data_IF_384526317077
#
_entry.id   IF_384526317077
#
_cell.length_a   1.000
_cell.length_b   1.000
_cell.length_c   1.000
_cell.angle_alpha   90.00
_cell.angle_beta   90.00
_cell.angle_gamma   90.00
#
_symmetry.space_group_name_H-M   'P 1'
#
loop_
_entity.id
_entity.type
_entity.pdbx_description
1 polymer ?
#
# COMPACT_ATOMS: atom_id res chain seq x y z
N UNK A 1 -8.42 -29.43 -8.32
CA UNK A 1 -7.00 -28.62 -8.23
C UNK A 1 -7.52 -27.43 -9.13
N UNK A 2 -7.97 -26.02 -8.91
CA UNK A 2 -8.68 -25.46 -9.56
C UNK A 2 -7.24 -24.49 -10.41
N UNK A 3 -7.35 -24.79 -11.72
CA UNK A 3 -6.26 -24.59 -12.61
C UNK A 3 -6.29 -22.41 -12.33
N UNK A 4 -7.30 -22.28 -12.02
CA UNK A 4 -7.96 -20.71 -11.92
C UNK A 4 -7.57 -19.79 -11.09
N UNK A 5 -6.80 -20.28 -10.04
CA UNK A 5 -6.25 -19.60 -8.82
C UNK A 5 -4.68 -19.76 -8.99
N UNK A 6 -4.05 -20.32 -10.31
CA UNK A 6 -2.36 -20.26 -10.47
C UNK A 6 -2.28 -19.34 -11.22
N UNK A 7 -1.67 -18.18 -10.67
CA UNK A 7 -0.82 -17.14 -10.99
C UNK A 7 -1.61 -15.79 -10.94
N UNK A 8 -2.49 -15.62 -10.03
CA UNK A 8 -2.73 -14.42 -9.45
C UNK A 8 -2.15 -13.34 -9.28
N UNK A 9 -1.69 -12.11 -9.85
CA UNK A 9 -0.65 -10.99 -9.36
C UNK A 9 -1.24 -10.16 -8.35
N UNK A 10 -1.07 -9.99 -7.49
CA UNK A 10 -1.70 -8.72 -6.70
C UNK A 10 0.07 -7.99 -6.18
N UNK A 11 0.21 -6.84 -6.66
CA UNK A 11 1.11 -5.68 -6.18
C UNK A 11 0.46 -5.16 -4.52
N UNK A 12 1.49 -4.72 -3.84
CA UNK A 12 1.26 -3.96 -2.61
C UNK A 12 1.61 -2.32 -3.06
N UNK A 13 1.02 -1.59 -2.83
CA UNK A 13 1.13 0.29 -2.65
C UNK A 13 1.12 0.69 -1.09
N UNK A 14 2.32 1.05 -1.13
CA UNK A 14 2.25 1.45 0.42
C UNK A 14 2.37 2.92 0.25
N UNK A 15 1.08 4.13 0.61
CA UNK A 15 1.01 5.46 1.08
C UNK A 15 1.65 6.08 2.18
N UNK A 16 3.09 6.53 1.42
CA UNK A 16 4.47 6.99 2.42
C UNK A 16 4.35 8.72 2.00
N UNK A 17 3.24 9.44 1.75
CA UNK A 17 3.14 10.88 1.29
C UNK A 17 1.89 11.19 2.04
N UNK A 18 1.62 10.90 3.38
CA UNK A 18 0.69 11.58 4.21
C UNK A 18 1.63 13.07 4.49
N UNK A 19 0.67 13.94 4.47
CA UNK A 19 0.88 15.56 4.73
C UNK A 19 0.71 15.53 5.96
N UNK A 20 1.49 15.73 7.04
CA UNK A 20 2.34 15.25 7.96
C UNK A 20 2.00 16.59 8.72
N UNK A 21 1.18 17.70 8.43
CA UNK A 21 0.65 18.76 8.17
C UNK A 21 0.33 19.67 9.68
N UNK A 22 -0.18 18.26 10.71
CA UNK A 22 -0.54 18.46 12.01
C UNK A 22 0.70 18.55 13.10
N UNK A 23 1.83 17.97 12.66
CA UNK A 23 2.59 17.75 13.40
C UNK A 23 4.21 18.44 13.38
N UNK A 24 3.83 20.27 13.16
CA UNK A 24 5.13 20.70 13.13
C UNK A 24 6.32 20.95 12.42
N UNK A 25 6.00 20.15 11.33
CA UNK A 25 7.65 19.92 10.47
C UNK A 25 8.09 18.15 10.67
N UNK A 26 7.61 17.57 11.49
CA UNK A 26 7.82 16.62 11.90
C UNK A 26 7.45 15.08 11.14
N UNK A 27 7.51 14.42 10.59
CA UNK A 27 7.12 13.43 9.51
C UNK A 27 7.06 12.44 10.60
N UNK A 28 5.94 12.04 10.56
CA UNK A 28 5.09 11.18 11.89
C UNK A 28 5.25 9.90 11.08
N UNK A 29 5.93 9.61 9.83
CA UNK A 29 6.28 7.91 9.40
C UNK A 29 7.78 7.76 9.89
N UNK A 30 8.35 8.67 10.32
CA UNK A 30 10.07 8.23 10.55
C UNK A 30 9.90 8.74 12.37
N UNK A 31 8.42 8.40 13.37
CA UNK A 31 8.63 8.21 14.33
C UNK A 31 8.78 6.54 14.49
N UNK A 32 9.59 6.59 15.80
CA UNK A 32 10.33 4.78 15.92
C UNK A 32 8.95 4.02 16.63
N UNK A 33 8.46 3.28 16.72
CA UNK A 33 7.96 1.95 17.41
C UNK A 33 9.22 0.70 17.58
N UNK A 34 9.11 0.65 19.06
CA UNK A 34 10.24 -0.56 19.09
C UNK A 34 11.47 -0.59 18.08
N UNK A 35 12.17 0.44 18.25
CA UNK A 35 13.90 0.54 17.26
C UNK A 35 13.47 0.91 16.15
N UNK A 36 12.16 0.57 15.27
CA UNK A 36 11.99 0.46 14.01
C UNK A 36 10.79 1.93 13.55
N UNK A 37 11.44 2.56 12.65
CA UNK A 37 10.25 3.46 12.27
C UNK A 37 8.72 3.05 12.21
N UNK A 38 7.57 3.62 11.98
CA UNK A 38 6.59 3.29 11.43
C UNK A 38 6.45 2.90 10.22
N UNK A 39 7.05 3.46 9.28
CA UNK A 39 7.18 3.02 7.80
C UNK A 39 8.15 1.82 7.45
N UNK A 40 9.11 1.60 8.29
CA UNK A 40 9.64 0.52 8.33
C UNK A 40 8.82 -0.80 8.69
N UNK A 41 8.18 -0.73 9.71
CA UNK A 41 7.13 -1.93 10.34
C UNK A 41 5.86 -1.88 8.64
N UNK A 42 5.07 -1.24 8.57
CA UNK A 42 4.77 -1.49 7.12
C UNK A 42 4.87 -2.01 6.07
N UNK A 43 6.27 -1.28 5.65
CA UNK A 43 7.45 -1.95 4.53
C UNK A 43 7.45 -3.52 4.93
N UNK A 44 8.19 -3.70 5.83
CA UNK A 44 8.62 -5.15 6.35
C UNK A 44 7.56 -6.32 6.34
N UNK A 45 5.90 -5.67 6.70
CA UNK A 45 4.92 -6.43 7.07
C UNK A 45 4.46 -6.87 5.30
N UNK A 46 4.66 -5.88 4.44
CA UNK A 46 4.34 -6.03 3.38
C UNK A 46 5.18 -7.16 2.45
N UNK A 47 6.33 -6.39 2.50
CA UNK A 47 7.49 -7.66 1.76
C UNK A 47 7.54 -9.11 2.38
N UNK A 48 7.02 -9.18 3.35
CA UNK A 48 6.81 -10.66 3.90
C UNK A 48 5.10 -11.02 3.82
N UNK A 49 4.15 -10.43 3.10
CA UNK A 49 3.57 -11.21 2.38
C UNK A 49 2.86 -11.82 1.23
N UNK A 50 2.11 -12.36 0.82
CA UNK A 50 2.11 -13.16 -0.34
C UNK A 50 2.09 -12.19 -1.48
N UNK A 51 1.96 -10.67 -1.41
CA UNK A 51 1.61 -9.67 -1.97
C UNK A 51 3.22 -10.07 -3.46
N UNK A 52 3.03 -10.05 -4.69
CA UNK A 52 4.42 -10.14 -5.17
C UNK A 52 5.00 -9.07 -5.28
N UNK A 53 5.25 -7.84 -5.43
CA UNK A 53 5.62 -7.24 -5.08
C UNK A 53 5.42 -5.81 -4.51
N UNK A 54 6.37 -5.11 -3.50
CA UNK A 54 5.95 -3.62 -2.51
C UNK A 54 6.31 -2.56 -3.49
N UNK A 55 5.49 -1.61 -3.84
CA UNK A 55 5.34 -0.68 -3.65
C UNK A 55 5.13 0.83 -2.94
N UNK A 56 6.62 1.53 -2.58
CA UNK A 56 5.72 2.80 -2.14
C UNK A 56 6.31 4.20 -2.75
N UNK A 57 4.70 4.97 -2.28
CA UNK A 57 4.85 6.00 -3.14
C UNK A 57 5.48 7.30 -1.89
N UNK A 58 6.18 8.38 -2.26
CA UNK A 58 6.77 9.19 -1.24
C UNK A 58 6.64 10.85 -1.82
N UNK A 59 6.94 11.28 -1.44
CA UNK A 59 6.77 13.25 -1.79
C UNK A 59 8.43 12.90 -2.27
N UNK A 60 8.13 13.71 -3.41
CA UNK A 60 9.85 13.88 -4.03
C UNK A 60 10.80 14.81 -3.18
N UNK A 61 10.48 15.56 -1.97
CA UNK A 61 11.60 16.39 -1.47
C UNK A 61 11.69 15.03 0.34
N UNK A 62 11.57 13.77 -0.10
CA UNK A 62 11.19 13.34 1.20
C UNK A 62 12.28 11.95 0.89
N UNK A 63 13.79 12.89 1.04
CA UNK A 63 14.98 12.26 0.83
C UNK A 63 15.77 11.14 2.50
N UNK A 64 14.36 11.29 3.20
CA UNK A 64 14.79 10.89 4.28
C UNK A 64 14.45 9.02 4.47
N UNK A 65 13.08 9.52 4.06
CA UNK A 65 12.28 7.79 3.62
C UNK A 65 13.22 7.34 2.56
N UNK A 66 13.30 7.76 1.63
CA UNK A 66 13.91 7.22 0.21
C UNK A 66 15.33 6.64 1.20
N UNK A 67 16.02 7.39 1.49
CA UNK A 67 17.35 7.03 2.11
C UNK A 67 16.98 5.78 3.33
N UNK A 68 16.27 5.94 3.77
CA UNK A 68 16.02 4.34 4.85
C UNK A 68 15.63 3.18 4.59
N UNK A 69 14.98 3.79 3.69
CA UNK A 69 14.51 2.12 2.73
C UNK A 69 15.00 1.56 1.46
N UNK A 70 16.07 2.13 0.95
CA UNK A 70 16.90 2.19 0.00
C UNK A 70 17.66 0.70 -0.02
N UNK A 71 17.84 -0.07 0.69
CA UNK A 71 18.33 -1.43 1.15
C UNK A 71 17.20 -2.14 0.71
N UNK A 72 15.54 -1.86 1.19
CA UNK A 72 14.99 -3.25 0.72
C UNK A 72 14.38 -3.39 -0.84
N UNK A 73 14.20 -4.58 -1.06
CA UNK A 73 13.77 -5.35 -2.10
C UNK A 73 12.46 -4.49 -2.17
N UNK A 74 12.16 -2.70 -2.66
CA UNK A 74 11.25 -2.39 -3.12
C UNK A 74 10.99 -1.64 -3.86
N UNK A 75 9.98 -0.89 -4.36
CA UNK A 75 10.00 0.02 -5.64
C UNK A 75 9.81 1.39 -4.70
N UNK A 76 10.60 2.45 -4.92
CA UNK A 76 10.44 3.64 -4.31
C UNK A 76 9.54 4.69 -5.27
N UNK A 77 8.62 4.95 -5.44
CA UNK A 77 7.57 6.03 -6.45
C UNK A 77 7.89 6.94 -6.26
N UNK A 78 7.85 8.26 -6.41
CA UNK A 78 7.95 9.65 -6.23
C UNK A 78 6.69 10.45 -7.02
N UNK A 79 6.19 11.13 -6.08
CA UNK A 79 5.66 12.50 -7.13
C UNK A 79 5.31 13.44 -6.32
N UNK A 80 5.04 14.74 -6.69
CA UNK A 80 5.07 15.95 -6.63
C UNK A 80 3.78 16.55 -5.95
N UNK A 81 3.21 16.27 -4.81
CA UNK A 81 2.27 16.49 -3.59
C UNK A 81 1.57 17.91 -3.66
N UNK A 82 1.98 18.55 -3.30
CA UNK A 82 1.74 19.92 -3.19
C UNK A 82 0.74 20.68 -3.15
N UNK A 83 -0.64 19.89 -3.21
CA UNK A 83 -1.65 20.65 -3.34
C UNK A 83 -2.40 19.22 -3.53
N UNK A 84 -2.70 17.91 -3.71
CA UNK A 84 -3.33 17.15 -3.91
C UNK A 84 -3.35 16.25 -3.07
N UNK A 85 -4.30 15.64 -2.20
CA UNK A 85 -4.70 14.72 -1.09
C UNK A 85 -4.15 13.43 -1.56
N UNK A 86 -4.87 12.43 -0.39
CA UNK A 86 -4.47 10.93 -0.29
C UNK A 86 -4.96 10.29 -1.96
N UNK A 87 -5.90 11.05 -2.41
CA UNK A 87 -6.41 10.64 -3.35
C UNK A 87 -5.33 10.85 -5.09
N UNK A 88 -4.77 11.82 -5.08
CA UNK A 88 -3.27 11.80 -5.73
C UNK A 88 -2.46 10.86 -5.83
N UNK A 89 -2.21 10.51 -4.50
CA UNK A 89 -1.18 9.75 -4.32
C UNK A 89 -1.53 8.32 -4.69
N UNK A 90 -2.69 8.41 -4.21
CA UNK A 90 -3.58 6.69 -4.79
C UNK A 90 -3.57 6.39 -6.26
N UNK A 91 -4.02 7.93 -7.34
CA UNK A 91 -4.09 7.85 -8.08
C UNK A 91 -2.99 7.16 -9.04
N UNK A 92 -1.41 8.44 -8.66
CA UNK A 92 -0.19 8.19 -9.29
C UNK A 92 0.51 6.83 -8.81
N UNK A 93 0.14 6.68 -7.42
CA UNK A 93 0.19 4.96 -7.14
C UNK A 93 -0.03 4.03 -8.30
N UNK A 94 -1.33 3.60 -8.52
CA UNK A 94 -1.84 2.83 -9.17
C UNK A 94 -1.84 3.18 -10.78
N UNK A 95 -1.74 4.30 -11.08
CA UNK A 95 -0.77 4.26 -12.74
C UNK A 95 0.30 3.85 -12.84
N UNK A 96 0.95 4.26 -12.08
CA UNK A 96 2.78 3.48 -12.16
C UNK A 96 2.79 2.20 -12.18
N UNK A 97 2.15 1.33 -10.96
CA UNK A 97 2.07 -0.06 -10.74
C UNK A 97 1.60 -0.36 -11.87
N UNK A 98 0.46 0.29 -12.38
CA UNK A 98 -0.89 -0.95 -13.43
C UNK A 98 -0.21 -1.41 -14.50
N UNK A 99 1.14 -0.91 -14.73
CA UNK A 99 1.53 -1.20 -15.97
C UNK A 99 2.44 -2.36 -15.76
N UNK A 100 2.39 -3.38 -14.66
CA UNK A 100 3.33 -4.33 -14.42
C UNK A 100 2.03 -5.36 -14.78
N UNK A 101 0.71 -5.12 -14.86
CA UNK A 101 -0.48 -6.13 -15.39
C UNK A 101 -0.97 -6.48 -14.13
N UNK A 102 -1.53 -6.18 -12.71
CA UNK A 102 -1.73 -6.68 -12.07
C UNK A 102 -3.24 -7.26 -11.96
N UNK A 103 -3.52 -8.19 -10.63
CA UNK A 103 -5.17 -8.63 -10.75
C UNK A 103 -6.18 -7.86 -9.86
N UNK A 104 -4.76 -7.24 -9.35
CA UNK A 104 -5.43 -6.29 -7.90
C UNK A 104 -4.15 -5.54 -7.33
N UNK A 105 -4.86 -4.29 -6.63
CA UNK A 105 -3.61 -4.21 -5.50
C UNK A 105 -4.08 -3.55 -4.11
N UNK A 106 -3.41 -4.11 -3.32
CA UNK A 106 -3.32 -3.70 -2.20
C UNK A 106 -3.01 -2.36 -1.73
N UNK A 107 -3.59 -1.58 -1.06
CA UNK A 107 -3.10 0.28 -0.67
C UNK A 107 -3.23 -0.43 1.07
N UNK A 108 -2.01 0.63 1.19
CA UNK A 108 -1.46 0.46 2.71
C UNK A 108 -1.26 1.77 3.47
N UNK A 109 -1.66 2.40 4.31
CA UNK A 109 -1.08 3.62 4.56
C UNK A 109 -0.05 3.38 5.42
N UNK A 110 0.99 3.83 5.06
CA UNK A 110 2.49 3.92 5.82
C UNK A 110 2.51 4.27 7.62
N UNK A 111 1.47 4.45 7.86
CA UNK A 111 1.24 4.54 9.21
C UNK A 111 0.61 3.65 10.18
N UNK A 112 0.48 2.40 10.13
CA UNK A 112 -0.22 1.44 10.25
C UNK A 112 0.76 0.29 11.04
N UNK A 113 1.27 0.54 11.99
CA UNK A 113 2.87 -0.23 12.49
C UNK A 113 1.62 -1.68 12.80
N UNK A 114 0.41 -2.03 13.09
CA UNK A 114 -0.10 -2.76 13.90
C UNK A 114 -0.32 -3.75 13.18
N UNK A 115 0.04 -3.53 11.77
CA UNK A 115 -0.95 -4.63 10.60
C UNK A 115 0.77 -5.03 10.87
N UNK A 116 0.15 -6.99 10.62
CA UNK A 116 1.34 -8.01 10.46
C UNK A 116 0.99 -8.42 8.74
N UNK A 117 2.02 -9.18 8.12
CA UNK A 117 1.74 -10.05 6.86
C UNK A 117 0.85 -11.57 6.90
N UNK A 118 0.11 -11.91 8.27
CA UNK A 118 -0.70 -12.75 8.11
C UNK A 118 -2.00 -12.06 8.05
N UNK A 119 -2.27 -10.45 8.37
CA UNK A 119 -3.60 -10.30 7.93
C UNK A 119 -3.94 -9.66 6.54
N UNK A 120 -2.57 -9.26 5.51
CA UNK A 120 -2.25 -9.25 4.47
C UNK A 120 -2.54 -10.37 3.57
N UNK A 121 -2.33 -11.99 4.14
CA UNK A 121 -2.41 -12.59 3.46
C UNK A 121 -3.69 -12.88 3.67
N UNK A 122 -4.13 -13.22 4.51
CA UNK A 122 -5.84 -13.21 4.81
C UNK A 122 -6.72 -12.35 3.44
N UNK A 123 -6.38 -11.01 3.21
CA UNK A 123 -6.82 -10.34 2.54
C UNK A 123 -6.90 -10.75 1.33
N UNK A 124 -5.46 -10.83 0.73
CA UNK A 124 -4.93 -11.64 -0.55
C UNK A 124 -5.66 -12.85 -0.80
N UNK A 125 -5.81 -14.37 0.02
CA UNK A 125 -6.76 -15.08 -0.06
C UNK A 125 -8.57 -15.00 -0.27
N UNK A 126 -8.89 -13.77 0.41
CA UNK A 126 -10.01 -13.62 -0.07
C UNK A 126 -10.23 -13.11 -0.94
N UNK A 127 -9.84 -11.87 -1.60
CA UNK A 127 -9.55 -11.51 -2.77
C UNK A 127 -9.35 -12.72 -3.88
N UNK A 128 -8.56 -13.33 -3.65
CA UNK A 128 -8.51 -14.72 -4.42
C UNK A 128 -10.11 -15.20 -4.35
N UNK A 129 -10.29 -15.79 -3.30
CA UNK A 129 -11.43 -16.68 -3.61
C UNK A 129 -12.49 -16.21 -4.27
N UNK A 130 -12.86 -14.44 -4.64
CA UNK A 130 -13.48 -13.77 -5.10
C UNK A 130 -13.89 -13.75 -5.92
N UNK A 131 -12.47 -14.56 -7.03
CA UNK A 131 -12.15 -14.22 -7.90
C UNK A 131 -11.41 -13.02 -9.05
N UNK A 132 -10.60 -12.44 -7.72
CA UNK A 132 -10.12 -10.93 -8.10
C UNK A 132 -10.98 -9.98 -8.76
N UNK A 133 -12.25 -9.93 -8.18
CA UNK A 133 -13.74 -9.10 -8.83
C UNK A 133 -14.12 -8.22 -7.83
N UNK A 134 -13.86 -8.62 -6.73
CA UNK A 134 -14.48 -7.63 -5.75
C UNK A 134 -13.68 -6.85 -4.69
N UNK A 135 -13.97 -5.57 -3.97
CA UNK A 135 -13.23 -5.13 -3.34
C UNK A 135 -12.96 -5.67 -1.75
N UNK A 136 -11.95 -6.17 -1.26
CA UNK A 136 -11.87 -6.08 -0.15
C UNK A 136 -11.13 -5.93 0.60
N UNK A 137 -11.85 -5.44 2.01
CA UNK A 137 -11.47 -3.96 2.66
C UNK A 137 -11.46 -5.00 4.16
N UNK A 138 -10.22 -4.23 5.07
CA UNK A 138 -10.63 -4.74 6.36
C UNK A 138 -11.25 -3.66 7.35
N UNK A 139 -12.14 -4.62 8.14
CA UNK A 139 -12.77 -3.79 9.30
C UNK A 139 -12.43 -4.21 10.54
N UNK A 140 -12.34 -3.47 11.70
CA UNK A 140 -12.24 -3.57 12.67
C UNK A 140 -13.61 -4.06 13.57
N UNK A 141 -13.55 -4.72 14.91
CA UNK A 141 -14.35 -5.67 15.62
C UNK A 141 -15.58 -4.95 15.28
N UNK A 142 -16.31 -3.96 15.01
CA UNK A 142 -17.16 -3.52 15.17
C UNK A 142 -18.00 -3.05 13.69
N UNK A 143 -16.90 -3.78 12.86
CA UNK A 143 -17.82 -3.61 11.52
C UNK A 143 -17.36 -2.52 10.79
N UNK A 144 -16.44 -1.07 11.23
CA UNK A 144 -16.33 -0.29 10.67
C UNK A 144 -15.03 -0.75 9.34
N UNK A 145 -15.71 0.00 8.51
CA UNK A 145 -14.23 -0.35 7.01
C UNK A 145 -13.02 1.01 7.34
N UNK A 146 -12.03 0.14 7.36
CA UNK A 146 -10.74 0.88 7.53
C UNK A 146 -9.74 0.47 6.11
N UNK A 147 -8.49 0.54 6.35
CA UNK A 147 -7.61 0.02 5.60
C UNK A 147 -7.02 -1.20 6.38
N UNK A 148 -5.97 -1.89 5.73
CA UNK A 148 -5.70 -2.20 4.33
C UNK A 148 -7.17 -2.42 2.90
N UNK A 149 -7.18 -2.18 2.03
CA UNK A 149 -7.68 -2.38 1.16
C UNK A 149 -7.25 -3.22 -0.20
N UNK A 150 -7.72 -3.83 -1.00
CA UNK A 150 -7.66 -4.70 -2.19
C UNK A 150 -8.35 -3.98 -3.03
N UNK A 151 -8.17 -3.43 -4.56
CA UNK A 151 -9.13 -2.77 -5.72
C UNK A 151 -8.77 -4.08 -6.33
N UNK A 152 -9.29 -4.53 -7.38
CA UNK A 152 -9.50 -5.48 -8.50
C UNK A 152 -9.21 -4.79 -9.68
N UNK A 153 -8.29 -5.17 -10.44
CA UNK A 153 -8.09 -4.26 -11.97
C UNK A 153 -9.31 -3.61 -12.76
N UNK A 154 -10.53 -4.35 -12.76
CA UNK A 154 -11.49 -3.34 -13.17
C UNK A 154 -11.86 -1.92 -12.65
N UNK A 155 -11.46 -1.37 -11.07
CA UNK A 155 -11.53 -0.39 -10.82
C UNK A 155 -10.16 0.82 -11.33
N UNK A 156 -8.87 0.14 -11.89
CA UNK A 156 -7.66 0.97 -11.76
C UNK A 156 -7.70 2.16 -12.38
N UNK A 157 -8.72 2.06 -13.71
CA UNK A 157 -9.07 3.33 -14.35
C UNK A 157 -9.88 4.66 -13.49
N UNK A 158 -10.58 4.11 -13.17
CA UNK A 158 -11.59 4.95 -12.28
C UNK A 158 -10.58 5.73 -10.56
N UNK A 159 -10.16 4.75 -10.45
CA UNK A 159 -9.10 5.51 -9.23
C UNK A 159 -7.71 6.50 -9.76
N UNK A 160 -7.61 6.21 -11.00
CA UNK A 160 -6.62 7.22 -11.84
C UNK A 160 -7.21 8.10 -11.73
N UNK A 161 -8.49 8.19 -12.22
CA UNK A 161 -8.88 9.36 -12.78
C UNK A 161 -9.46 10.08 -11.34
N UNK A 162 -9.42 9.99 -9.66
CA UNK A 162 -9.92 10.90 -8.89
C UNK A 162 -9.56 11.88 -8.37
#
# INVERSE_FOLDING_TARGET
MDLTKKNKKIESLILGAGLSIRMKGVNKLLKKLNNKTLIEHVVTQSINSKALNTSIIVQDNNSEIRKLLSSLPIKILTSNFKKNGIGYSISKGIELISRNDPDGILILLGDMPEINSSHLDLMIEEFMNNFCQKIIRACSENKIPGNPVIFPKNFFLSLIHI
#
